data_IF_470863209437
#
_entry.id   IF_470863209437
#
_cell.length_a   1.000
_cell.length_b   1.000
_cell.length_c   1.000
_cell.angle_alpha   90.00
_cell.angle_beta   90.00
_cell.angle_gamma   90.00
#
_symmetry.space_group_name_H-M   'P 1'
#
loop_
_entity.id
_entity.type
_entity.pdbx_description
1 polymer ?
#
# COMPACT_ATOMS: atom_id res chain seq x y z
N UNK A 1 -13.18 10.71 8.59
CA UNK A 1 -12.41 10.50 7.37
C UNK A 1 -13.02 9.00 6.68
N UNK A 2 -13.86 9.56 5.55
CA UNK A 2 -14.01 8.20 4.93
C UNK A 2 -12.81 7.33 4.47
N UNK A 3 -13.67 5.96 3.95
CA UNK A 3 -12.21 5.17 3.79
C UNK A 3 -11.55 5.69 2.18
N UNK A 4 -12.30 6.11 1.40
CA UNK A 4 -11.06 6.92 0.47
C UNK A 4 -9.96 7.64 0.82
N UNK A 5 -10.86 8.59 1.76
CA UNK A 5 -9.83 9.78 1.90
C UNK A 5 -8.46 8.99 2.74
N UNK A 6 -8.89 8.09 3.52
CA UNK A 6 -7.76 7.44 4.73
C UNK A 6 -6.88 6.34 3.56
N UNK A 7 -7.29 6.04 2.27
CA UNK A 7 -6.46 5.42 1.71
C UNK A 7 -5.38 6.33 0.56
N UNK A 8 -5.75 7.70 0.32
CA UNK A 8 -5.43 8.75 -0.01
C UNK A 8 -4.34 8.76 0.94
N UNK A 9 -4.58 9.15 1.77
CA UNK A 9 -3.84 9.44 3.10
C UNK A 9 -2.66 8.64 3.49
N UNK A 10 -2.83 6.96 3.07
CA UNK A 10 -1.71 5.89 2.99
C UNK A 10 -0.87 6.19 1.85
N UNK A 11 -1.36 6.94 0.54
CA UNK A 11 -0.84 6.49 -0.40
C UNK A 11 0.37 7.40 -0.69
N UNK A 12 0.13 8.51 -0.27
CA UNK A 12 0.78 10.19 -0.16
C UNK A 12 2.08 9.81 0.62
N UNK A 13 1.80 8.95 2.00
CA UNK A 13 3.14 8.33 3.08
C UNK A 13 3.96 7.23 2.28
N UNK A 14 3.39 6.43 1.67
CA UNK A 14 4.09 5.74 0.25
C UNK A 14 4.81 6.27 -0.52
N UNK A 15 4.32 7.30 -1.20
CA UNK A 15 4.94 7.97 -2.52
C UNK A 15 6.29 9.09 -1.39
N UNK A 16 6.14 9.42 -0.68
CA UNK A 16 7.35 10.25 0.33
C UNK A 16 8.35 9.14 0.75
N UNK A 17 7.96 8.21 1.15
CA UNK A 17 8.97 6.96 1.53
C UNK A 17 9.56 6.68 0.39
N UNK A 18 8.81 6.03 -0.78
CA UNK A 18 9.85 6.10 -1.86
C UNK A 18 10.21 6.70 -2.23
N UNK A 19 10.22 7.74 -2.71
CA UNK A 19 11.08 9.15 -2.95
C UNK A 19 12.19 9.35 -2.21
N UNK A 20 12.45 9.05 -1.03
CA UNK A 20 13.31 9.37 -0.08
C UNK A 20 13.88 8.10 -0.11
N UNK A 21 13.55 7.04 -0.36
CA UNK A 21 14.29 6.22 -0.80
C UNK A 21 15.51 6.04 -1.93
N UNK A 22 14.83 6.53 -3.34
CA UNK A 22 15.13 6.85 -4.11
C UNK A 22 16.31 7.85 -4.79
N UNK A 23 15.87 9.02 -3.44
CA UNK A 23 17.18 10.01 -3.61
C UNK A 23 17.75 9.79 -2.82
N UNK A 24 17.97 8.45 -1.67
CA UNK A 24 18.92 8.15 -0.72
C UNK A 24 20.21 7.92 -1.74
N UNK A 25 21.19 8.01 -0.93
CA UNK A 25 22.69 7.45 -1.82
C UNK A 25 23.57 6.15 -0.90
N UNK A 26 24.16 5.36 -1.56
CA UNK A 26 24.42 4.12 -0.47
C UNK A 26 25.38 4.79 0.44
N UNK A 27 25.80 5.77 0.98
CA UNK A 27 26.43 6.62 2.51
C UNK A 27 25.38 6.26 3.34
N UNK A 28 23.78 6.05 3.19
CA UNK A 28 22.38 6.40 3.90
C UNK A 28 22.08 5.20 4.27
N UNK A 29 23.03 4.48 4.63
CA UNK A 29 22.51 3.28 5.08
C UNK A 29 21.09 2.53 6.29
N UNK A 30 21.68 3.82 7.32
CA UNK A 30 20.95 3.85 8.40
C UNK A 30 19.54 4.29 7.89
N UNK A 31 19.36 5.06 7.21
CA UNK A 31 17.98 5.62 6.59
C UNK A 31 17.31 4.98 5.71
N UNK A 32 18.81 4.19 5.09
CA UNK A 32 17.70 2.90 3.93
C UNK A 32 17.00 2.18 4.65
N UNK A 33 17.90 1.50 5.63
CA UNK A 33 17.44 0.59 6.54
C UNK A 33 16.17 0.99 7.54
N UNK A 34 15.45 2.14 7.70
CA UNK A 34 14.75 2.90 8.62
C UNK A 34 13.58 3.05 7.82
N UNK A 35 13.55 3.70 6.17
CA UNK A 35 13.16 3.89 5.22
C UNK A 35 12.08 2.47 5.25
N UNK A 36 12.90 1.49 4.47
CA UNK A 36 12.23 -0.09 4.07
C UNK A 36 11.85 -0.72 5.22
N UNK A 37 11.89 -0.70 6.53
CA UNK A 37 11.18 -1.24 7.57
C UNK A 37 9.86 -0.40 8.16
N UNK A 38 9.70 1.08 7.73
CA UNK A 38 8.71 1.77 7.49
C UNK A 38 7.78 1.50 5.92
N UNK A 39 8.54 1.70 5.02
CA UNK A 39 7.69 1.19 4.33
C UNK A 39 6.87 -0.27 3.76
N UNK A 40 7.73 -1.26 4.55
CA UNK A 40 7.06 -2.56 5.02
C UNK A 40 5.62 -2.56 5.29
N UNK A 41 6.13 -1.55 6.53
CA UNK A 41 4.48 -1.82 7.68
C UNK A 41 3.93 -1.24 6.61
N UNK A 42 3.68 -0.19 6.52
CA UNK A 42 3.06 1.14 5.29
C UNK A 42 1.96 0.02 4.86
N UNK A 43 2.75 -0.37 3.50
CA UNK A 43 2.28 -1.16 2.47
C UNK A 43 1.31 -2.74 3.03
N UNK A 44 2.12 -3.00 3.96
CA UNK A 44 1.38 -4.66 4.86
C UNK A 44 -0.10 -4.37 4.96
N UNK A 45 -0.06 -3.13 5.95
CA UNK A 45 -1.48 -2.71 6.42
C UNK A 45 -1.82 -2.01 5.44
N UNK A 46 -1.74 -1.16 5.05
CA UNK A 46 -2.53 -0.56 3.63
C UNK A 46 -3.49 -1.66 3.04
N UNK A 47 -2.60 -2.11 2.37
CA UNK A 47 -3.04 -3.54 1.51
C UNK A 47 -4.35 -4.45 2.21
N UNK A 48 -4.10 -4.87 3.37
CA UNK A 48 -4.93 -5.48 4.41
C UNK A 48 -6.15 -4.44 4.60
N UNK A 49 -6.33 -3.28 4.51
CA UNK A 49 -7.10 -2.39 4.56
C UNK A 49 -8.17 -2.80 3.28
N UNK A 50 -7.48 -2.61 2.28
CA UNK A 50 -7.82 -2.73 0.92
C UNK A 50 -8.90 -4.27 0.56
N UNK A 51 -7.93 -5.13 1.08
CA UNK A 51 -8.37 -6.55 0.66
C UNK A 51 -9.21 -7.38 1.64
N UNK A 52 -9.67 -6.54 2.65
CA UNK A 52 -10.37 -6.86 3.82
C UNK A 52 -11.56 -5.89 3.78
N UNK A 53 -11.54 -5.01 3.66
CA UNK A 53 -12.48 -4.42 3.76
C UNK A 53 -13.29 -3.07 2.34
N UNK A 54 -12.60 -2.48 1.93
CA UNK A 54 -12.60 -1.76 0.87
C UNK A 54 -13.20 -3.05 -0.65
N UNK A 55 -11.98 -3.54 -1.11
CA UNK A 55 -11.87 -4.61 -1.78
C UNK A 55 -13.39 -5.45 -2.21
N UNK A 56 -13.74 -6.17 -1.18
CA UNK A 56 -15.02 -7.50 -1.16
C UNK A 56 -16.35 -6.46 -1.39
N UNK A 57 -15.97 -5.12 -0.64
CA UNK A 57 -17.21 -4.39 -0.99
C UNK A 57 -17.39 -3.55 -1.92
N UNK A 58 -16.28 -3.19 -2.83
CA UNK A 58 -16.17 -3.22 -4.44
C UNK A 58 -16.39 -3.87 -5.24
N UNK A 59 -15.87 -4.63 -5.05
CA UNK A 59 -16.44 -6.36 -5.94
C UNK A 59 -18.19 -6.57 -5.98
N UNK A 60 -18.42 -6.49 -4.70
CA UNK A 60 -19.89 -6.70 -4.79
C UNK A 60 -20.73 -6.22 -4.86
N UNK A 61 -20.65 -4.85 -5.05
CA UNK A 61 -21.39 -3.42 -5.69
C UNK A 61 -21.33 -3.51 -7.40
N UNK A 62 -20.10 -3.58 -7.71
CA UNK A 62 -19.81 -2.96 -9.28
C UNK A 62 -20.09 -4.24 -10.10
N UNK A 63 -19.92 -4.39 -11.50
CA UNK A 63 -20.03 -4.70 -12.81
C UNK A 63 -18.88 -5.80 -12.95
N UNK A 64 -18.76 -6.06 -14.30
CA UNK A 64 -17.50 -6.52 -14.93
C UNK A 64 -16.32 -6.00 -15.07
N UNK A 65 -16.51 -4.48 -15.27
CA UNK A 65 -15.24 -3.32 -15.15
C UNK A 65 -14.28 -3.54 -13.89
N UNK A 66 -15.14 -3.34 -12.86
CA UNK A 66 -14.84 -3.58 -11.16
C UNK A 66 -14.54 -4.85 -11.04
N UNK A 67 -15.02 -5.60 -10.77
CA UNK A 67 -14.28 -7.23 -11.25
C UNK A 67 -13.03 -7.49 -11.85
N UNK A 68 -13.07 -6.59 -12.82
CA UNK A 68 -11.35 -6.84 -13.49
C UNK A 68 -10.33 -6.01 -12.68
N UNK A 69 -10.76 -4.66 -12.31
CA UNK A 69 -9.79 -3.62 -11.73
C UNK A 69 -9.74 -4.27 -9.81
N UNK A 70 -10.77 -4.92 -9.58
CA UNK A 70 -10.45 -6.02 -8.39
C UNK A 70 -9.36 -6.67 -8.59
N UNK A 71 -9.30 -7.56 -9.58
CA UNK A 71 -8.36 -8.91 -10.06
C UNK A 71 -7.00 -8.09 -10.12
N UNK A 72 -6.89 -7.10 -10.99
CA UNK A 72 -5.70 -6.57 -11.59
C UNK A 72 -5.07 -6.00 -10.24
N UNK A 73 -5.35 -5.17 -9.29
CA UNK A 73 -5.18 -4.45 -8.37
C UNK A 73 -4.79 -5.82 -7.02
N UNK A 74 -5.43 -6.32 -6.57
CA UNK A 74 -4.96 -7.92 -5.94
C UNK A 74 -3.88 -8.62 -6.52
N UNK A 75 -3.26 -8.71 -8.51
CA UNK A 75 -2.53 -9.40 -8.39
C UNK A 75 -1.07 -8.04 -8.70
N UNK A 76 -1.30 -7.21 -8.59
CA UNK A 76 0.07 -5.66 -8.41
C UNK A 76 0.10 -5.85 -6.53
N UNK A 77 -0.85 -6.33 -6.04
CA UNK A 77 -0.44 -6.64 -4.39
C UNK A 77 0.11 -7.47 -4.23
N UNK A 78 0.15 -8.79 -5.33
CA UNK A 78 0.94 -9.98 -4.86
C UNK A 78 2.31 -10.13 -5.11
N UNK A 79 1.86 -9.50 -6.50
CA UNK A 79 3.73 -8.55 -7.15
C UNK A 79 4.57 -8.21 -6.23
N UNK A 80 3.95 -6.67 -5.44
CA UNK A 80 4.99 -6.34 -4.82
C UNK A 80 5.65 -6.91 -3.56
N UNK A 81 4.74 -7.78 -2.76
CA UNK A 81 4.38 -8.36 -1.39
C UNK A 81 5.27 -9.89 -1.83
N UNK A 82 5.04 -10.83 -2.87
CA UNK A 82 5.91 -12.29 -3.10
C UNK A 82 6.87 -12.25 -3.69
N UNK A 83 7.25 -11.29 -4.25
CA UNK A 83 8.33 -10.73 -5.87
C UNK A 83 9.13 -9.76 -5.04
N UNK A 84 8.88 -8.62 -4.81
CA UNK A 84 9.86 -7.20 -5.07
C UNK A 84 10.51 -7.06 -3.61
N UNK A 85 8.89 -6.98 -2.44
CA UNK A 85 9.58 -6.60 -1.07
C UNK A 85 10.85 -7.60 -0.59
N UNK A 86 10.36 -8.87 -0.85
CA UNK A 86 11.30 -9.69 0.20
C UNK A 86 12.73 -10.12 -0.34
N UNK A 87 13.05 -9.44 -2.01
CA UNK A 87 14.04 -9.34 -2.69
C UNK A 87 14.80 -8.29 -1.92
N UNK A 88 14.01 -6.78 -2.32
CA UNK A 88 14.47 -5.65 -1.64
C UNK A 88 15.13 -5.89 0.16
N UNK A 89 14.31 -6.11 0.93
CA UNK A 89 14.59 -6.96 2.08
C UNK A 89 16.03 -7.43 2.73
N UNK A 90 16.43 -8.56 1.58
CA UNK A 90 17.59 -9.15 1.63
C UNK A 90 18.36 -8.50 0.96
N UNK A 91 18.72 -7.16 0.68
CA UNK A 91 19.17 -6.51 -0.49
C UNK A 91 20.19 -5.65 0.35
N UNK A 92 21.85 -5.69 1.12
CA UNK A 92 22.60 -4.79 1.05
C UNK A 92 22.06 -3.53 1.31
N UNK A 93 21.77 -2.45 1.48
CA UNK A 93 21.00 -1.07 1.84
C UNK A 93 22.61 -0.27 1.02
N UNK A 94 23.42 -0.72 1.19
CA UNK A 94 25.00 0.13 0.84
C UNK A 94 25.11 -0.64 -0.80
N UNK A 95 24.57 -1.01 -1.87
CA UNK A 95 24.77 -1.65 -2.34
C UNK A 95 24.00 -0.96 -3.61
N UNK A 96 24.34 -0.93 -4.75
CA UNK A 96 23.83 -0.11 -5.81
C UNK A 96 22.66 -1.21 -6.55
N UNK A 97 22.68 -2.07 -5.88
CA UNK A 97 21.52 -3.05 -6.29
C UNK A 97 20.37 -2.91 -5.14
N UNK A 98 20.52 -2.55 -4.35
CA UNK A 98 19.39 -1.52 -3.40
C UNK A 98 18.63 -0.61 -4.20
N UNK A 99 19.21 0.28 -4.73
CA UNK A 99 19.07 1.25 -5.83
C UNK A 99 18.09 1.24 -6.49
N UNK A 100 18.26 0.05 -7.41
CA UNK A 100 17.71 -1.10 -8.74
C UNK A 100 16.60 -1.50 -8.20
N UNK A 101 16.35 -2.10 -6.91
CA UNK A 101 14.83 -2.93 -6.54
C UNK A 101 14.41 -1.63 -5.76
N UNK A 102 15.00 -0.88 -4.95
CA UNK A 102 13.83 0.57 -4.68
C UNK A 102 13.64 1.41 -5.79
N UNK A 103 14.00 1.25 -7.23
CA UNK A 103 13.33 1.72 -8.41
C UNK A 103 11.83 1.08 -8.65
N UNK A 104 12.51 -0.02 -9.06
CA UNK A 104 11.25 -1.10 -9.44
C UNK A 104 10.01 -1.06 -8.44
N UNK A 105 10.74 -1.46 -7.36
CA UNK A 105 9.46 -1.81 -6.71
C UNK A 105 8.94 0.37 -6.27
N UNK A 106 9.45 1.26 -6.22
CA UNK A 106 8.48 2.91 -6.72
C UNK A 106 7.76 2.52 -8.06
N UNK A 107 8.13 2.28 -8.80
CA UNK A 107 7.62 2.23 -10.21
C UNK A 107 5.99 1.43 -10.19
N UNK A 108 6.52 0.23 -9.76
CA UNK A 108 5.04 -0.51 -9.57
C UNK A 108 4.25 0.05 -8.72
N UNK A 109 4.67 0.60 -7.20
CA UNK A 109 3.57 1.00 -5.96
C UNK A 109 2.87 2.43 -6.87
N UNK A 110 3.72 3.32 -7.43
CA UNK A 110 2.82 4.52 -8.33
C UNK A 110 2.36 3.55 -9.12
N UNK A 111 2.34 2.86 -10.06
CA UNK A 111 1.51 2.63 -11.19
C UNK A 111 -0.10 1.89 -10.52
N UNK A 112 -0.01 1.35 -9.37
CA UNK A 112 -0.91 0.68 -8.40
C UNK A 112 -1.55 1.56 -8.06
N UNK A 113 -1.14 2.61 -7.25
CA UNK A 113 -1.47 3.58 -7.02
C UNK A 113 -2.40 5.02 -7.73
N UNK A 114 -1.50 5.23 -9.02
CA UNK A 114 -2.32 5.79 -9.45
C UNK A 114 -3.63 5.28 -10.46
N UNK A 115 -3.73 3.79 -10.52
CA UNK A 115 -5.00 3.08 -11.20
C UNK A 115 -5.94 3.20 -10.57
N UNK A 116 -5.92 3.22 -8.56
CA UNK A 116 -6.64 3.28 -7.70
C UNK A 116 -7.05 4.78 -7.58
N UNK A 117 -6.47 5.71 -7.62
CA UNK A 117 -6.68 6.98 -6.98
C UNK A 117 -7.46 7.18 -8.58
N UNK A 118 -6.86 7.15 -9.83
CA UNK A 118 -7.52 7.97 -11.27
C UNK A 118 -8.91 6.68 -11.99
N UNK A 119 -8.95 5.71 -10.85
CA UNK A 119 -10.02 5.11 -11.89
C UNK A 119 -10.93 4.10 -10.92
N UNK A 120 -10.03 3.49 -9.67
CA UNK A 120 -11.12 2.55 -9.25
C UNK A 120 -11.71 3.32 -7.82
N UNK A 121 -11.03 4.22 -6.93
CA UNK A 121 -11.49 5.12 -5.74
C UNK A 121 -12.94 6.61 -6.48
N UNK A 122 -12.60 6.82 -7.55
CA UNK A 122 -13.78 7.36 -8.67
C UNK A 122 -15.21 6.89 -8.42
N UNK A 123 -14.87 5.60 -9.08
CA UNK A 123 -16.03 4.75 -9.38
C UNK A 123 -16.59 4.15 -8.05
N UNK A 124 -15.94 3.82 -7.00
CA UNK A 124 -15.92 3.63 -5.86
C UNK A 124 -16.63 4.54 -4.91
N UNK A 125 -16.97 6.05 -4.84
CA UNK A 125 -17.58 7.08 -4.86
C UNK A 125 -18.99 7.12 -5.77
N UNK A 126 -18.85 6.44 -6.99
CA UNK A 126 -20.19 6.24 -7.82
C UNK A 126 -21.16 4.94 -7.60
N UNK A 127 -20.64 3.86 -6.65
CA UNK A 127 -21.25 2.44 -6.32
C UNK A 127 -21.51 2.96 -4.56
N UNK A 128 -20.90 3.55 -4.02
CA UNK A 128 -20.93 3.78 -1.90
C UNK A 128 -21.66 5.40 -2.05
N UNK A 129 -23.06 5.45 -1.31
CA UNK A 129 -23.21 6.77 -0.91
C UNK A 129 -21.91 6.66 0.71
N UNK A 130 -22.03 8.35 0.60
CA UNK A 130 -20.86 8.76 1.76
C UNK A 130 -20.99 8.25 3.31
N UNK A 131 -22.42 7.91 3.64
CA UNK A 131 -22.65 6.81 5.43
C UNK A 131 -21.86 5.51 4.93
N UNK A 132 -21.70 5.09 3.67
CA UNK A 132 -21.09 3.50 3.29
C UNK A 132 -19.56 3.88 3.36
N UNK A 133 -19.28 4.90 2.63
CA UNK A 133 -17.60 5.17 2.49
C UNK A 133 -17.29 5.70 4.07
N UNK A 134 -18.04 6.27 5.23
CA UNK A 134 -17.37 6.92 6.72
C UNK A 134 -17.64 5.23 7.29
N UNK A 135 -18.56 4.61 7.11
CA UNK A 135 -18.94 3.24 7.82
C UNK A 135 -17.35 2.75 7.65
N UNK A 136 -17.07 2.36 6.00
CA UNK A 136 -15.91 1.51 6.19
C UNK A 136 -14.91 2.63 6.52
N UNK A 137 -14.81 3.66 6.60
CA UNK A 137 -14.03 4.42 7.23
C UNK A 137 -13.08 4.22 8.28
N UNK A 138 -14.47 3.99 8.99
CA UNK A 138 -14.18 3.76 10.99
C UNK A 138 -13.85 2.28 10.76
N UNK A 139 -13.93 1.02 10.24
CA UNK A 139 -13.53 0.05 10.18
C UNK A 139 -11.90 -0.48 9.99
N UNK A 140 -12.07 0.31 8.91
CA UNK A 140 -10.28 0.17 8.39
C UNK A 140 -9.44 1.19 9.32
N UNK A 141 -10.06 2.18 10.12
CA UNK A 141 -9.49 2.42 11.44
C UNK A 141 -9.27 2.18 12.57
N UNK A 142 -9.90 1.12 12.55
CA UNK A 142 -10.23 0.28 14.26
C UNK A 142 -9.14 -1.00 13.78
N UNK A 143 -9.07 -1.94 12.50
CA UNK A 143 -8.42 -2.68 11.78
C UNK A 143 -6.75 -1.88 11.57
N UNK A 144 -6.35 -0.87 11.16
CA UNK A 144 -4.88 0.00 11.04
C UNK A 144 -4.42 -0.37 12.49
N UNK A 145 -5.30 0.33 13.92
CA UNK A 145 -4.92 0.38 14.87
C UNK A 145 -4.67 -1.10 15.51
N UNK A 146 -5.55 -2.33 15.24
CA UNK A 146 -4.94 -3.66 15.58
C UNK A 146 -3.68 -4.13 14.57
N UNK A 147 -3.54 -3.84 13.91
CA UNK A 147 -2.48 -4.43 12.78
C UNK A 147 -1.04 -3.81 13.06
N UNK A 148 -1.35 -2.17 13.48
CA UNK A 148 -0.09 -1.78 13.88
C UNK A 148 0.01 -2.38 15.49
N UNK A 149 -0.50 -2.31 16.17
CA UNK A 149 0.15 -3.04 17.45
C UNK A 149 1.11 -4.74 17.37
N UNK A 150 0.26 -5.87 16.44
CA UNK A 150 0.37 -6.93 15.90
C UNK A 150 1.97 -6.88 15.33
N UNK A 151 1.80 -5.68 14.39
CA UNK A 151 2.59 -5.55 13.36
C UNK A 151 4.62 -5.15 14.79
N UNK A 152 4.07 -4.61 15.28
CA UNK A 152 4.74 -3.80 16.21
C UNK A 152 5.50 -5.01 17.85
N UNK A 153 4.49 -5.57 17.96
CA UNK A 153 4.84 -7.15 18.38
C UNK A 153 5.59 -7.92 18.37
N UNK A 154 5.62 -8.01 16.38
CA UNK A 154 6.18 -9.23 15.81
C UNK A 154 7.76 -8.54 15.26
N UNK A 155 8.00 -7.74 15.50
CA UNK A 155 8.92 -6.99 15.40
C UNK A 155 9.82 -7.11 16.50
N UNK A 156 9.11 -6.95 17.78
CA UNK A 156 9.92 -7.33 19.08
C UNK A 156 9.74 -8.70 19.51
N UNK A 157 9.58 -9.47 18.70
CA UNK A 157 10.07 -11.06 19.02
C UNK A 157 11.13 -11.81 18.89
#
# INVERSE_FOLDING_TARGET
MNAIDLLIDDHERVKDILTRLSESTERAVKTRTELLQKLEMEITIHTQLEEQILYPAYKDAGGKEELKMFYEAKEEHRAVDSLVLPDLKVTEPSSVQFSGRVKVCKELLEHHIEEEESEMFPRARELFDEARLEDMGQQMTELRNRLKKEFSASQAA
#
